data_IF_548292777541
#
_entry.id   IF_548292777541
#
_cell.length_a   1.000
_cell.length_b   1.000
_cell.length_c   1.000
_cell.angle_alpha   90.00
_cell.angle_beta   90.00
_cell.angle_gamma   90.00
#
_symmetry.space_group_name_H-M   'P 1'
#
loop_
_entity.id
_entity.type
_entity.pdbx_description
1 polymer ?
#
# COMPACT_ATOMS: atom_id res chain seq x y z
N UNK A 1 6.29 -8.81 -28.99
CA UNK A 1 5.86 -8.90 -27.94
C UNK A 1 5.57 -10.19 -27.57
N UNK A 2 6.41 -11.10 -26.83
CA UNK A 2 6.19 -12.46 -26.03
C UNK A 2 5.18 -12.30 -24.76
N UNK A 3 4.02 -13.61 -25.03
CA UNK A 3 3.41 -13.64 -23.58
C UNK A 3 3.82 -14.93 -22.71
N UNK A 4 3.87 -14.19 -21.49
CA UNK A 4 4.52 -15.70 -20.74
C UNK A 4 3.46 -16.24 -20.31
N UNK A 5 3.85 -17.62 -20.15
CA UNK A 5 3.32 -18.84 -19.53
C UNK A 5 3.54 -19.54 -18.22
N UNK A 6 3.11 -20.01 -17.84
CA UNK A 6 3.33 -21.08 -16.83
C UNK A 6 5.01 -22.39 -17.50
N UNK A 7 4.67 -22.44 -18.63
CA UNK A 7 5.45 -23.50 -19.32
C UNK A 7 6.25 -22.69 -20.04
N UNK A 8 6.26 -21.26 -20.32
CA UNK A 8 7.36 -20.75 -21.25
C UNK A 8 8.11 -19.94 -20.32
N UNK A 9 7.73 -19.30 -19.07
CA UNK A 9 8.97 -19.27 -17.91
C UNK A 9 9.69 -19.66 -17.57
N UNK A 10 9.98 -20.77 -17.78
CA UNK A 10 11.98 -21.66 -17.32
C UNK A 10 12.44 -20.99 -18.53
N UNK A 11 11.78 -21.52 -20.07
CA UNK A 11 12.41 -20.92 -21.19
C UNK A 11 13.32 -20.00 -21.46
N UNK A 12 12.08 -18.83 -20.88
CA UNK A 12 12.13 -17.32 -20.82
C UNK A 12 13.91 -16.95 -20.30
N UNK A 13 13.55 -17.58 -18.87
CA UNK A 13 14.92 -17.41 -17.54
C UNK A 13 16.32 -18.14 -17.97
N UNK A 14 16.06 -19.00 -18.76
CA UNK A 14 16.99 -19.57 -19.45
C UNK A 14 18.03 -18.69 -20.04
N UNK A 15 17.23 -17.99 -21.44
CA UNK A 15 16.81 -17.12 -22.45
C UNK A 15 18.04 -16.04 -22.07
N UNK A 16 17.36 -15.85 -21.26
CA UNK A 16 17.84 -14.02 -20.25
C UNK A 16 19.14 -14.46 -19.45
N UNK A 17 19.65 -16.12 -19.25
CA UNK A 17 20.67 -16.35 -18.37
C UNK A 17 20.57 -16.23 -16.81
N UNK A 18 18.85 -15.55 -16.36
CA UNK A 18 18.88 -15.89 -14.98
C UNK A 18 19.12 -17.23 -14.33
N UNK A 19 18.59 -18.58 -15.21
CA UNK A 19 18.84 -20.25 -14.69
C UNK A 19 19.90 -20.22 -15.70
N UNK A 20 20.17 -21.36 -15.07
CA UNK A 20 21.16 -22.16 -15.95
C UNK A 20 20.53 -23.72 -16.76
N UNK A 21 21.03 -24.01 -17.18
CA UNK A 21 20.33 -25.59 -18.17
C UNK A 21 21.11 -27.06 -16.67
N UNK A 22 21.73 -26.27 -16.27
CA UNK A 22 22.04 -27.49 -14.67
C UNK A 22 21.11 -27.03 -13.56
N UNK A 23 20.62 -25.99 -13.61
CA UNK A 23 19.62 -25.87 -12.77
C UNK A 23 17.90 -26.59 -12.69
N UNK A 24 17.75 -26.50 -14.44
CA UNK A 24 16.89 -27.17 -14.84
C UNK A 24 17.12 -28.77 -14.76
N UNK A 25 17.87 -29.36 -14.81
CA UNK A 25 17.87 -30.97 -14.90
C UNK A 25 18.02 -30.87 -13.52
N UNK A 26 18.86 -30.40 -12.49
CA UNK A 26 19.20 -31.35 -10.97
C UNK A 26 18.19 -30.40 -9.94
N UNK A 27 17.65 -29.37 -10.47
CA UNK A 27 16.95 -28.80 -9.55
C UNK A 27 15.45 -29.41 -9.57
N UNK A 28 14.95 -29.19 -8.66
CA UNK A 28 13.16 -29.51 -8.62
C UNK A 28 12.43 -28.20 -9.14
N UNK A 29 12.17 -27.58 -9.53
CA UNK A 29 11.75 -26.24 -9.70
C UNK A 29 9.89 -26.52 -10.22
N UNK A 30 8.93 -25.12 -9.41
CA UNK A 30 7.81 -25.00 -9.18
C UNK A 30 7.15 -23.98 -10.11
N UNK A 31 6.72 -23.83 -11.20
CA UNK A 31 6.00 -22.62 -11.83
C UNK A 31 4.35 -22.51 -11.53
N UNK A 32 3.89 -21.78 -11.01
CA UNK A 32 3.02 -21.79 -10.54
C UNK A 32 2.56 -19.98 -10.62
N UNK A 33 1.13 -20.22 -11.93
CA UNK A 33 0.42 -18.61 -11.94
C UNK A 33 -0.09 -17.84 -10.26
N UNK A 34 0.14 -17.07 -10.14
CA UNK A 34 -0.61 -16.19 -8.98
C UNK A 34 -1.93 -15.45 -9.53
N UNK A 35 -3.03 -15.31 -8.47
CA UNK A 35 -4.17 -14.69 -9.11
C UNK A 35 -3.51 -13.27 -9.04
N UNK A 36 -3.62 -12.73 -10.26
CA UNK A 36 -3.70 -11.10 -10.22
C UNK A 36 -4.26 -10.48 -11.31
N UNK A 37 -4.45 -9.13 -11.60
CA UNK A 37 -4.80 -7.84 -12.81
C UNK A 37 -3.35 -8.49 -13.57
N UNK A 38 -2.18 -8.69 -13.30
CA UNK A 38 -1.31 -8.82 -14.24
C UNK A 38 -0.99 -10.49 -14.06
N UNK A 39 0.21 -10.57 -15.72
CA UNK A 39 0.17 -12.11 -15.32
C UNK A 39 1.39 -12.54 -14.30
N UNK A 40 1.06 -12.94 -13.34
CA UNK A 40 2.03 -12.75 -12.04
C UNK A 40 2.81 -14.51 -11.85
N UNK A 41 3.88 -15.23 -12.25
CA UNK A 41 4.33 -16.12 -12.08
C UNK A 41 5.13 -16.27 -11.11
N UNK A 42 5.14 -17.45 -9.99
CA UNK A 42 5.51 -17.73 -9.55
C UNK A 42 6.91 -18.59 -9.78
N UNK A 43 8.15 -18.27 -9.72
CA UNK A 43 9.24 -20.00 -10.02
C UNK A 43 9.86 -20.04 -8.95
N UNK A 44 9.53 -20.90 -8.59
CA UNK A 44 10.13 -21.37 -7.20
C UNK A 44 11.33 -22.48 -7.11
N UNK A 45 12.43 -22.75 -6.21
CA UNK A 45 13.48 -23.62 -6.10
C UNK A 45 13.14 -24.10 -4.34
N UNK A 46 13.71 -24.48 -4.29
CA UNK A 46 13.49 -25.42 -2.47
C UNK A 46 13.92 -24.48 -1.59
N UNK A 47 14.92 -23.36 -1.66
CA UNK A 47 15.30 -22.15 -0.96
C UNK A 47 15.30 -20.87 -1.69
N UNK A 48 15.27 -20.87 -2.99
CA UNK A 48 15.37 -19.57 -3.74
C UNK A 48 13.92 -19.95 -4.64
N UNK A 49 13.96 -18.25 -5.67
CA UNK A 49 12.79 -18.30 -6.69
C UNK A 49 12.83 -16.76 -6.97
N UNK A 50 11.91 -16.65 -8.18
CA UNK A 50 11.88 -15.60 -8.87
C UNK A 50 10.07 -15.05 -8.97
N UNK A 51 9.79 -14.05 -8.63
CA UNK A 51 8.61 -13.49 -9.43
C UNK A 51 8.78 -12.84 -10.68
N UNK A 52 8.12 -13.35 -11.54
CA UNK A 52 7.86 -12.86 -12.77
C UNK A 52 6.39 -11.83 -13.03
N UNK A 53 6.12 -10.60 -13.18
CA UNK A 53 5.21 -9.77 -13.34
C UNK A 53 4.86 -9.48 -14.43
N UNK A 54 4.35 -9.53 -15.77
CA UNK A 54 4.11 -9.31 -16.84
C UNK A 54 2.54 -8.96 -17.16
N UNK A 55 2.40 -7.25 -17.66
CA UNK A 55 1.04 -6.69 -17.73
C UNK A 55 0.77 -7.36 -19.31
N UNK A 56 -0.48 -8.42 -18.91
CA UNK A 56 -1.50 -8.89 -20.40
C UNK A 56 -1.76 -8.15 -21.60
N UNK A 57 -1.66 -8.79 -22.38
CA UNK A 57 -1.66 -8.17 -23.70
C UNK A 57 -3.11 -6.98 -23.78
N UNK A 58 -4.49 -8.19 -22.84
CA UNK A 58 -5.35 -7.54 -23.04
C UNK A 58 -5.66 -6.01 -22.07
N UNK A 59 -4.46 -5.74 -21.18
CA UNK A 59 -4.54 -4.89 -19.89
C UNK A 59 -2.93 -3.58 -20.64
N UNK A 60 -2.94 -3.76 -21.81
CA UNK A 60 -1.70 -2.66 -22.15
C UNK A 60 -1.92 -1.20 -21.93
N UNK A 61 -3.40 -0.65 -21.84
CA UNK A 61 -3.92 0.16 -20.81
C UNK A 61 -2.85 0.79 -19.68
N UNK A 62 -2.39 -0.81 -18.88
CA UNK A 62 -1.96 -0.46 -17.65
C UNK A 62 -0.59 -0.15 -17.76
N UNK A 63 0.29 -0.48 -18.91
CA UNK A 63 1.60 -0.46 -19.02
C UNK A 63 1.91 0.36 -17.88
N UNK A 64 1.51 1.78 -17.98
CA UNK A 64 2.12 2.45 -16.77
C UNK A 64 2.42 1.81 -15.13
N UNK A 65 1.48 1.27 -14.59
CA UNK A 65 1.58 0.85 -13.57
C UNK A 65 2.91 -0.13 -13.23
N UNK A 66 2.79 -0.93 -13.98
CA UNK A 66 4.03 -1.99 -14.18
C UNK A 66 5.73 -1.07 -14.33
N UNK A 67 5.72 0.07 -15.31
CA UNK A 67 6.60 1.39 -15.19
C UNK A 67 6.82 1.89 -13.84
N UNK A 68 5.87 2.25 -13.13
CA UNK A 68 5.88 3.06 -12.02
C UNK A 68 6.21 2.28 -10.87
N UNK A 69 6.39 0.80 -11.00
CA UNK A 69 6.81 -0.36 -10.08
C UNK A 69 8.09 -0.34 -10.59
N UNK A 70 8.91 -0.76 -11.84
CA UNK A 70 10.02 -0.44 -12.02
C UNK A 70 10.71 0.85 -11.84
N UNK A 71 10.00 1.91 -11.57
CA UNK A 71 10.98 2.94 -11.43
C UNK A 71 11.53 3.01 -9.82
N UNK A 72 10.60 2.83 -9.23
CA UNK A 72 10.57 2.32 -7.18
C UNK A 72 11.89 1.62 -7.54
N UNK A 73 12.23 0.86 -7.89
CA UNK A 73 13.90 -0.08 -7.77
C UNK A 73 15.21 0.59 -8.98
N UNK A 74 14.55 1.61 -9.82
CA UNK A 74 15.59 2.10 -10.53
C UNK A 74 16.00 3.45 -9.25
N UNK A 75 15.16 4.30 -8.81
CA UNK A 75 15.27 5.24 -8.01
C UNK A 75 15.78 4.84 -6.64
N UNK A 76 16.18 3.66 -6.22
CA UNK A 76 16.46 2.74 -5.17
C UNK A 76 18.36 2.92 -5.61
N UNK A 77 18.33 2.16 -6.85
CA UNK A 77 19.40 1.97 -7.32
C UNK A 77 20.65 3.34 -7.58
N UNK A 78 19.83 4.32 -7.82
CA UNK A 78 20.59 5.14 -8.77
C UNK A 78 20.50 6.80 -7.92
N UNK A 79 19.79 6.81 -6.82
CA UNK A 79 19.80 7.98 -5.79
C UNK A 79 20.23 7.69 -4.54
N UNK A 80 21.09 8.27 -3.77
CA UNK A 80 21.48 8.23 -2.62
C UNK A 80 20.40 8.52 -1.44
N UNK A 81 19.67 9.23 -2.01
CA UNK A 81 18.64 9.30 -1.17
C UNK A 81 17.66 8.02 -0.76
N UNK A 82 17.44 7.88 -1.78
CA UNK A 82 16.69 6.33 -1.69
C UNK A 82 16.98 5.30 -1.83
N UNK A 83 18.18 4.96 -1.64
CA UNK A 83 19.70 3.37 -1.02
C UNK A 83 18.42 3.16 0.25
N UNK A 84 18.36 3.62 0.99
CA UNK A 84 17.37 3.19 2.38
C UNK A 84 16.28 2.30 2.28
N UNK A 85 15.51 2.74 0.83
CA UNK A 85 14.70 2.12 0.19
C UNK A 85 14.74 0.40 0.10
N UNK A 86 16.21 0.36 -0.72
CA UNK A 86 16.27 -1.25 -1.09
C UNK A 86 16.10 -2.31 -0.01
N UNK A 87 16.31 -1.83 1.43
CA UNK A 87 16.46 -3.21 2.52
C UNK A 87 14.79 -3.52 2.53
N UNK A 88 13.93 -2.98 2.04
CA UNK A 88 12.87 -2.42 2.07
C UNK A 88 11.50 -3.74 0.59
N UNK A 89 12.52 -3.66 0.06
CA UNK A 89 12.46 -4.34 -1.61
C UNK A 89 12.93 -5.87 -1.75
N UNK A 90 11.72 -6.05 -2.81
CA UNK A 90 12.25 -7.42 -3.14
C UNK A 90 13.23 -7.49 -3.71
N UNK A 91 14.37 -7.94 -3.76
CA UNK A 91 15.73 -7.74 -4.79
C UNK A 91 15.38 -7.84 -6.22
N UNK A 92 15.83 -6.86 -6.55
CA UNK A 92 15.16 -6.60 -8.48
C UNK A 92 16.54 -7.63 -9.40
N UNK A 93 16.11 -8.13 -10.27
CA UNK A 93 16.46 -9.34 -10.96
C UNK A 93 16.98 -8.59 -12.22
N UNK A 94 15.65 -8.40 -13.07
CA UNK A 94 15.87 -7.93 -14.45
C UNK A 94 14.50 -7.17 -14.60
N UNK A 95 14.38 -6.08 -15.95
CA UNK A 95 13.14 -5.34 -16.01
C UNK A 95 13.30 -5.14 -17.94
N UNK A 96 12.56 -6.23 -18.38
CA UNK A 96 12.64 -6.04 -19.57
C UNK A 96 11.52 -5.00 -20.03
N UNK A 97 11.37 -3.63 -20.65
CA UNK A 97 10.98 -2.51 -20.93
C UNK A 97 10.47 -2.63 -22.57
N UNK A 98 10.70 -3.40 -22.99
CA UNK A 98 10.07 -4.11 -24.31
C UNK A 98 8.94 -4.74 -24.37
N UNK A 99 8.90 -5.70 -22.88
CA UNK A 99 8.26 -6.80 -22.98
C UNK A 99 7.26 -6.77 -21.74
N UNK A 100 7.29 -5.67 -21.17
CA UNK A 100 6.53 -5.15 -20.12
C UNK A 100 6.74 -6.56 -18.76
N UNK A 101 8.06 -6.97 -18.83
CA UNK A 101 8.54 -7.78 -17.59
C UNK A 101 9.25 -7.65 -16.49
N UNK A 102 8.87 -7.52 -15.27
CA UNK A 102 9.72 -6.95 -14.25
C UNK A 102 10.17 -8.88 -13.51
N UNK A 103 11.36 -8.73 -13.53
CA UNK A 103 11.42 -10.24 -12.75
C UNK A 103 12.14 -9.48 -11.32
N UNK A 104 11.44 -9.85 -9.79
CA UNK A 104 12.08 -9.92 -8.92
C UNK A 104 12.75 -11.13 -7.99
N UNK A 105 13.60 -11.16 -6.90
CA UNK A 105 13.21 -12.44 -6.03
C UNK A 105 11.97 -13.02 -5.51
N UNK A 106 11.44 -14.20 -5.49
CA UNK A 106 10.67 -14.39 -4.99
C UNK A 106 10.90 -14.72 -3.12
N UNK A 107 10.16 -13.85 -2.21
CA UNK A 107 10.32 -13.88 -0.85
C UNK A 107 10.44 -15.12 0.00
N UNK A 108 10.88 -16.02 -0.32
CA UNK A 108 10.46 -17.68 0.66
C UNK A 108 10.67 -17.61 2.23
N UNK A 109 9.85 -18.05 2.33
CA UNK A 109 9.10 -18.13 4.07
C UNK A 109 8.57 -16.58 4.43
N UNK A 110 8.40 -15.73 3.49
CA UNK A 110 7.43 -14.23 4.24
C UNK A 110 5.76 -15.22 3.74
N UNK A 111 5.40 -14.09 4.63
CA UNK A 111 4.00 -14.12 5.03
C UNK A 111 2.71 -12.99 4.70
N UNK A 112 1.96 -12.78 4.22
CA UNK A 112 1.75 -11.37 4.68
C UNK A 112 1.48 -10.73 5.89
N UNK A 113 1.68 -9.62 5.79
CA UNK A 113 1.01 -9.24 7.63
C UNK A 113 -0.14 -9.32 7.72
N UNK A 114 -1.04 -8.72 7.30
CA UNK A 114 -2.58 -9.14 7.06
C UNK A 114 -2.66 -10.79 8.01
N UNK A 115 -2.12 -11.70 7.43
CA UNK A 115 -2.35 -12.97 7.95
C UNK A 115 -1.70 -13.10 8.92
N UNK A 116 -0.48 -12.83 8.96
CA UNK A 116 0.46 -12.21 10.46
C UNK A 116 -0.55 -11.81 11.40
N UNK A 117 -0.84 -10.63 11.59
CA UNK A 117 -1.73 -9.99 12.61
C UNK A 117 -3.10 -10.87 12.81
N UNK A 118 -3.51 -11.08 11.68
CA UNK A 118 -4.98 -11.95 12.21
C UNK A 118 -4.57 -13.37 12.72
N UNK A 119 -3.30 -14.08 11.91
CA UNK A 119 -3.25 -15.49 13.16
C UNK A 119 -2.97 -15.12 14.69
N UNK A 120 -1.76 -13.74 14.55
CA UNK A 120 -1.51 -14.01 16.23
C UNK A 120 -2.66 -13.26 16.87
N UNK A 121 -3.05 -12.15 16.18
CA UNK A 121 -4.06 -11.31 16.94
C UNK A 121 -3.32 -10.37 18.55
N UNK A 122 -2.23 -9.97 17.73
CA UNK A 122 -1.85 -9.14 18.60
C UNK A 122 -0.76 -7.51 17.36
N UNK A 123 -0.35 -6.62 17.74
CA UNK A 123 0.17 -5.64 17.30
C UNK A 123 1.35 -5.29 17.82
N UNK A 124 2.74 -5.98 17.28
CA UNK A 124 4.28 -5.41 17.91
C UNK A 124 4.53 -4.25 17.51
N UNK A 125 4.90 -3.68 18.49
CA UNK A 125 5.65 -2.56 18.20
C UNK A 125 6.48 -2.51 17.08
N UNK A 126 7.51 -3.53 17.79
CA UNK A 126 8.37 -3.54 17.18
C UNK A 126 8.21 -3.19 15.58
N UNK A 127 7.32 -4.18 14.54
CA UNK A 127 6.65 -3.74 14.14
C UNK A 127 6.14 -2.34 13.39
N UNK A 128 5.66 -1.65 14.10
CA UNK A 128 5.41 -0.46 13.74
C UNK A 128 6.35 0.76 13.73
N UNK A 129 7.55 0.56 14.55
CA UNK A 129 8.68 1.27 14.34
C UNK A 129 9.52 0.85 12.67
N UNK A 130 9.61 -0.08 12.26
CA UNK A 130 9.55 -0.85 10.93
C UNK A 130 8.91 -0.05 10.03
N UNK A 131 7.70 -0.14 10.47
CA UNK A 131 6.86 0.64 9.33
C UNK A 131 7.28 2.19 8.94
N UNK A 132 7.26 2.71 10.43
CA UNK A 132 7.69 4.07 10.60
C UNK A 132 8.79 4.70 9.99
N UNK A 133 10.05 3.49 10.07
CA UNK A 133 11.50 3.35 9.09
C UNK A 133 11.16 3.60 7.91
N UNK A 134 10.40 2.93 7.53
CA UNK A 134 9.67 2.41 6.11
C UNK A 134 9.48 3.07 4.98
N UNK A 135 8.23 3.89 5.89
CA UNK A 135 7.82 5.07 4.77
C UNK A 135 8.87 6.37 4.74
N UNK A 136 9.35 6.55 5.91
CA UNK A 136 10.34 7.42 5.92
C UNK A 136 11.60 7.13 4.49
N UNK A 137 12.09 5.94 4.82
CA UNK A 137 13.13 5.30 3.55
C UNK A 137 12.62 6.06 1.64
N UNK A 138 11.45 6.26 2.00
CA UNK A 138 11.02 6.64 0.24
C UNK A 138 10.05 7.70 0.41
N UNK A 139 9.77 8.49 1.67
CA UNK A 139 9.22 9.50 1.62
C UNK A 139 10.50 10.92 1.86
N UNK A 140 10.81 11.06 0.87
CA UNK A 140 11.98 11.75 0.88
C UNK A 140 11.72 13.81 0.02
N UNK A 141 11.94 14.65 0.77
CA UNK A 141 12.10 15.44 0.05
C UNK A 141 12.33 15.46 -1.85
N UNK A 142 11.94 15.76 -3.01
CA UNK A 142 12.12 16.17 -3.48
C UNK A 142 12.30 17.25 -4.48
N UNK A 143 12.64 17.96 -3.86
CA UNK A 143 12.57 19.52 -4.46
C UNK A 143 14.16 19.64 -4.91
N UNK A 144 15.13 18.81 -5.02
CA UNK A 144 16.35 19.11 -6.00
C UNK A 144 16.38 17.80 -7.21
N UNK A 145 15.46 16.93 -6.78
CA UNK A 145 15.10 15.93 -8.26
C UNK A 145 14.48 16.76 -8.90
N UNK A 146 13.41 17.30 -8.94
CA UNK A 146 12.47 18.15 -9.50
C UNK A 146 12.67 18.92 -10.16
N UNK A 147 13.63 19.59 -9.60
CA UNK A 147 14.17 20.89 -10.11
C UNK A 147 15.72 20.59 -11.56
N UNK A 148 15.55 19.25 -11.45
CA UNK A 148 16.89 18.44 -12.73
C UNK A 148 16.41 18.24 -13.46
N UNK A 149 14.34 17.77 -13.46
CA UNK A 149 13.69 17.17 -14.24
C UNK A 149 14.55 15.57 -14.51
N UNK A 150 14.78 15.36 -13.16
CA UNK A 150 15.56 14.10 -13.54
C UNK A 150 14.26 12.54 -12.75
N UNK A 151 13.58 13.10 -12.19
CA UNK A 151 12.07 12.52 -12.27
C UNK A 151 11.27 11.19 -13.50
N UNK A 152 11.53 10.08 -13.37
CA UNK A 152 11.21 9.79 -14.37
C UNK A 152 9.42 9.94 -14.47
N UNK A 153 9.07 10.58 -16.68
CA UNK A 153 7.64 10.89 -16.45
C UNK A 153 6.55 9.72 -15.96
N UNK A 154 7.43 8.62 -15.65
CA UNK A 154 5.97 7.70 -15.17
C UNK A 154 5.16 8.08 -14.05
N UNK A 155 5.73 8.76 -13.41
CA UNK A 155 5.01 9.26 -12.05
C UNK A 155 3.97 10.61 -12.56
N UNK A 156 2.60 10.01 -12.63
CA UNK A 156 1.49 10.88 -13.14
C UNK A 156 1.49 12.21 -12.33
N UNK A 157 1.48 11.76 -10.91
CA UNK A 157 1.16 13.38 -9.98
C UNK A 157 -0.32 13.00 -10.00
N UNK A 158 -1.19 12.10 -9.79
CA UNK A 158 -2.36 12.03 -9.13
C UNK A 158 -2.58 11.73 -8.14
N UNK A 159 -4.15 12.45 -7.93
CA UNK A 159 -4.51 12.54 -6.58
C UNK A 159 -5.23 11.41 -6.19
N UNK A 160 -4.73 11.14 -4.64
CA UNK A 160 -5.73 10.20 -4.21
C UNK A 160 -7.06 9.84 -4.84
N UNK A 161 -7.88 9.15 -5.79
CA UNK A 161 -9.11 9.04 -5.86
C UNK A 161 -9.96 8.75 -5.61
N UNK A 162 -9.75 8.48 -3.91
CA UNK A 162 -10.99 8.67 -2.97
C UNK A 162 -11.45 10.07 -2.40
N UNK A 163 -10.83 10.78 -2.68
CA UNK A 163 -11.01 12.31 -2.48
C UNK A 163 -12.01 13.14 -3.70
N UNK A 164 -11.72 11.90 -4.88
CA UNK A 164 -12.96 12.38 -5.75
C UNK A 164 -14.68 12.04 -5.36
N UNK A 165 -14.63 10.69 -4.60
CA UNK A 165 -16.25 10.15 -4.43
C UNK A 165 -17.13 11.12 -3.87
N UNK A 166 -16.65 12.21 -3.44
CA UNK A 166 -17.95 13.00 -2.81
C UNK A 166 -18.37 13.87 -3.88
N UNK A 167 -17.44 13.94 -5.00
CA UNK A 167 -18.15 15.64 -6.11
C UNK A 167 -18.78 14.52 -7.34
N UNK A 168 -18.93 13.19 -7.19
CA UNK A 168 -19.38 12.25 -7.89
C UNK A 168 -18.89 12.52 -9.63
N UNK A 169 -17.69 12.21 -9.74
CA UNK A 169 -16.76 12.24 -10.56
C UNK A 169 -16.80 10.88 -11.79
N UNK A 170 -17.53 10.60 -12.50
CA UNK A 170 -17.93 9.07 -12.89
C UNK A 170 -16.84 8.38 -13.54
N UNK A 171 -15.40 9.04 -14.10
CA UNK A 171 -14.14 8.56 -14.30
C UNK A 171 -13.37 7.27 -13.58
N UNK A 172 -14.14 6.98 -12.39
CA UNK A 172 -13.58 6.00 -11.66
C UNK A 172 -14.24 4.66 -11.39
N UNK A 173 -15.69 4.69 -11.87
CA UNK A 173 -16.48 3.64 -11.51
C UNK A 173 -17.19 2.96 -12.81
N UNK A 174 -16.78 1.29 -13.15
CA UNK A 174 -17.67 0.71 -13.69
C UNK A 174 -18.10 -0.03 -12.02
N UNK A 175 -19.45 0.78 -12.02
CA UNK A 175 -20.46 0.62 -10.85
C UNK A 175 -21.13 -0.92 -10.76
N UNK A 176 -21.12 -1.70 -10.34
CA UNK A 176 -21.27 -2.81 -10.93
C UNK A 176 -22.08 -3.60 -9.40
N UNK A 177 -22.68 -3.21 -8.06
CA UNK A 177 -22.76 -3.58 -7.73
C UNK A 177 -24.18 -2.57 -7.14
N UNK A 178 -25.34 -3.35 -6.01
CA UNK A 178 -26.23 -2.24 -5.32
C UNK A 178 -25.16 -1.91 -4.18
N UNK A 179 -24.99 -2.11 -3.54
CA UNK A 179 -23.51 -1.67 -2.42
C UNK A 179 -23.26 -0.81 -2.83
N UNK A 180 -22.51 -1.46 -3.58
CA UNK A 180 -21.56 0.40 -4.37
C UNK A 180 -22.36 1.77 -4.34
N UNK A 181 -23.33 1.54 -5.17
CA UNK A 181 -24.14 2.59 -5.29
C UNK A 181 -24.96 3.41 -4.22
N UNK A 182 -24.91 2.40 -3.31
CA UNK A 182 -25.72 3.06 -1.72
C UNK A 182 -24.64 3.39 -0.83
N UNK A 183 -23.68 2.67 -1.30
CA UNK A 183 -22.21 3.46 -0.37
C UNK A 183 -21.88 5.22 -1.07
N UNK A 184 -22.15 5.32 -2.03
CA UNK A 184 -21.71 6.03 -2.95
C UNK A 184 -22.67 7.12 -2.67
N UNK A 185 -23.83 7.09 -2.54
CA UNK A 185 -25.10 7.91 -2.59
C UNK A 185 -25.30 8.35 -1.52
N UNK A 186 -24.55 7.52 -0.06
CA UNK A 186 -24.13 7.94 1.22
C UNK A 186 -23.13 9.18 1.37
N UNK A 187 -22.46 8.63 0.68
CA UNK A 187 -20.71 10.08 0.22
C UNK A 187 -20.82 10.68 -0.17
N UNK A 188 -21.79 10.67 -1.51
CA UNK A 188 -22.26 12.16 -2.41
C UNK A 188 -23.68 12.89 -1.69
N UNK A 189 -23.88 12.18 -0.34
CA UNK A 189 -25.29 13.36 -0.27
C UNK A 189 -24.95 14.03 1.47
N UNK A 190 -23.47 13.84 1.74
CA UNK A 190 -22.91 13.95 2.95
C UNK A 190 -22.19 15.06 2.75
N UNK A 191 -22.23 16.56 3.13
CA UNK A 191 -21.44 17.93 3.52
C UNK A 191 -20.55 17.91 4.13
N UNK A 192 -20.01 16.68 4.84
CA UNK A 192 -18.77 17.30 6.01
C UNK A 192 -17.64 16.22 4.42
N UNK A 193 -18.23 14.98 3.90
CA UNK A 193 -16.79 14.45 3.00
C UNK A 193 -17.22 15.84 2.01
N UNK A 194 -18.12 16.18 1.00
CA UNK A 194 -17.09 17.39 0.35
C UNK A 194 -16.83 18.02 0.49
N UNK A 195 -16.82 18.63 1.71
CA UNK A 195 -16.21 20.11 2.15
C UNK A 195 -14.74 19.76 2.15
N UNK A 196 -14.81 18.31 3.25
CA UNK A 196 -12.81 17.97 3.50
C UNK A 196 -12.35 17.46 2.04
N UNK A 197 -13.39 16.81 1.37
CA UNK A 197 -12.70 16.53 -0.23
C UNK A 197 -11.99 17.75 -1.15
N UNK A 198 -12.93 18.48 -1.32
CA UNK A 198 -12.44 20.05 -1.73
C UNK A 198 -11.56 20.57 -1.20
N UNK A 199 -10.97 20.70 -0.06
CA UNK A 199 -9.94 21.27 0.91
C UNK A 199 -8.73 20.44 0.90
N UNK A 200 -8.73 18.89 1.04
CA UNK A 200 -7.92 18.11 0.69
C UNK A 200 -7.74 18.28 -0.92
N UNK A 201 -7.67 17.90 -1.51
CA UNK A 201 -7.39 18.04 -3.27
C UNK A 201 -6.54 19.31 -3.38
N UNK A 202 -7.16 20.74 -2.74
CA UNK A 202 -6.72 22.27 -3.11
C UNK A 202 -5.26 22.13 -2.07
N UNK A 203 -4.89 21.39 -1.00
CA UNK A 203 -3.66 21.12 -0.28
C UNK A 203 -2.84 19.53 -0.66
N UNK A 204 -3.00 19.32 -0.94
CA UNK A 204 -2.37 17.83 -1.66
C UNK A 204 -0.80 18.44 -2.69
N UNK A 205 0.01 17.91 -2.04
CA UNK A 205 1.41 18.07 -2.45
C UNK A 205 1.99 16.93 -2.96
N UNK A 206 2.72 17.09 -4.44
CA UNK A 206 3.58 16.23 -4.99
C UNK A 206 5.26 16.48 -4.94
N UNK A 207 5.72 16.27 -3.84
CA UNK A 207 6.58 16.77 -3.26
C UNK A 207 7.77 15.17 -2.82
N UNK A 208 7.04 14.31 -2.56
CA UNK A 208 7.56 13.08 -2.44
C UNK A 208 6.90 11.84 -2.86
N UNK A 209 7.92 10.48 -3.32
CA UNK A 209 7.59 9.24 -3.63
C UNK A 209 6.87 9.23 -2.76
N UNK A 210 5.41 7.99 -3.12
CA UNK A 210 4.40 7.65 -2.23
C UNK A 210 4.31 6.37 -2.97
N UNK A 211 4.32 5.04 -1.84
CA UNK A 211 3.83 3.79 -2.47
C UNK A 211 1.93 4.14 -2.67
N UNK A 212 1.58 4.78 -2.60
CA UNK A 212 -0.15 5.20 -2.75
C UNK A 212 -1.11 3.67 -2.43
N UNK A 213 -0.81 2.83 -2.28
CA UNK A 213 -1.60 1.48 -1.92
C UNK A 213 -0.95 1.10 -0.70
N UNK A 214 -0.55 1.26 0.15
CA UNK A 214 -0.14 1.46 1.71
C UNK A 214 -1.38 0.32 2.29
N UNK A 215 -1.36 -1.07 2.80
CA UNK A 215 -2.11 -2.24 3.58
C UNK A 215 -1.81 -3.54 4.20
N UNK A 216 -2.11 -3.96 5.20
CA UNK A 216 -1.48 -5.12 5.46
C UNK A 216 -1.26 -6.36 4.36
N UNK A 217 -2.42 -6.21 3.08
CA UNK A 217 -1.90 -7.44 2.26
C UNK A 217 -0.29 -6.92 1.78
N UNK A 218 0.25 -5.80 1.55
CA UNK A 218 1.25 -5.76 0.48
C UNK A 218 2.50 -5.18 1.41
N UNK A 219 2.45 -5.72 2.80
CA UNK A 219 3.60 -5.69 3.81
C UNK A 219 3.97 -7.06 3.27
N UNK A 220 4.83 -7.54 3.65
CA UNK A 220 5.52 -8.79 3.59
C UNK A 220 6.31 -9.50 4.76
N UNK A 221 5.90 -10.31 5.86
CA UNK A 221 7.14 -10.80 6.32
C UNK A 221 7.45 -11.59 6.99
N UNK A 222 9.01 -12.10 7.23
CA UNK A 222 9.31 -13.20 8.09
C UNK A 222 9.91 -12.45 9.48
N UNK A 223 9.42 -13.58 10.60
CA UNK A 223 9.95 -13.58 11.70
C UNK A 223 10.48 -14.23 11.91
N UNK A 224 11.96 -13.53 12.69
CA UNK A 224 12.87 -14.40 13.15
C UNK A 224 13.39 -14.18 14.82
N UNK A 225 12.42 -14.83 15.87
CA UNK A 225 12.36 -14.57 17.11
C UNK A 225 11.49 -13.07 16.80
N UNK A 226 11.65 -12.16 18.04
CA UNK A 226 11.82 -10.84 17.66
C UNK A 226 11.93 -9.92 16.95
N UNK A 227 12.79 -10.19 15.44
CA UNK A 227 13.72 -9.41 14.75
C UNK A 227 12.67 -9.95 13.80
N UNK A 228 12.09 -8.56 12.96
CA UNK A 228 11.35 -9.05 11.79
C UNK A 228 11.68 -8.30 10.54
N UNK A 229 12.21 -9.60 9.61
CA UNK A 229 12.43 -8.90 8.36
C UNK A 229 10.71 -8.51 7.77
N UNK A 230 10.87 -7.06 7.38
CA UNK A 230 9.69 -7.01 6.70
C UNK A 230 9.97 -6.10 4.88
N UNK A 231 8.87 -6.46 4.52
CA UNK A 231 8.98 -6.04 3.12
C UNK A 231 7.91 -5.50 2.53
N UNK A 232 7.89 -4.57 1.35
CA UNK A 232 6.87 -3.44 0.92
C UNK A 232 7.39 -4.17 -0.22
N UNK A 233 5.71 -3.99 -0.98
CA UNK A 233 5.79 -4.83 -2.47
C UNK A 233 4.73 -4.48 -2.94
N UNK A 234 4.03 -4.44 -4.24
CA UNK A 234 3.12 -4.39 -4.57
C UNK A 234 3.16 -2.16 -4.91
N UNK A 235 4.57 -2.28 -5.48
CA UNK A 235 4.29 -0.98 -6.13
C UNK A 235 3.46 -0.21 -7.13
N UNK A 236 2.60 -0.65 -7.89
CA UNK A 236 2.26 -0.11 -8.87
C UNK A 236 1.63 1.03 -9.31
N UNK A 237 1.06 1.42 -8.01
CA UNK A 237 0.44 2.60 -7.86
C UNK A 237 1.16 3.57 -7.15
N UNK A 238 2.69 3.38 -7.11
CA UNK A 238 3.57 4.19 -6.88
C UNK A 238 3.51 5.70 -7.84
N UNK A 239 3.90 6.71 -7.22
CA UNK A 239 3.51 7.91 -7.92
C UNK A 239 4.28 9.06 -7.08
N UNK A 240 4.32 10.38 -7.41
CA UNK A 240 4.14 11.73 -6.49
C UNK A 240 3.67 11.77 -5.11
N UNK A 241 3.45 12.60 -4.70
CA UNK A 241 2.58 12.83 -3.35
C UNK A 241 3.08 13.34 -2.40
N UNK A 242 2.15 12.97 -1.32
CA UNK A 242 2.53 14.10 -0.15
C UNK A 242 2.45 12.84 0.97
N UNK A 243 3.67 12.71 1.89
CA UNK A 243 4.00 11.80 2.60
C UNK A 243 2.66 11.41 3.56
N UNK A 244 2.13 12.14 3.96
CA UNK A 244 0.90 12.02 5.48
C UNK A 244 -0.30 10.96 4.82
N UNK A 245 -0.05 10.71 3.37
CA UNK A 245 -0.97 10.06 2.74
C UNK A 245 -1.01 8.45 2.54
N UNK A 246 0.66 7.64 2.64
CA UNK A 246 1.15 6.58 3.21
C UNK A 246 1.30 6.17 4.67
N UNK A 247 1.30 7.65 5.28
CA UNK A 247 1.11 7.58 6.60
C UNK A 247 -0.35 7.14 6.98
N UNK A 248 -0.94 7.58 6.28
CA UNK A 248 -2.80 8.25 6.98
C UNK A 248 -3.40 6.46 6.35
N UNK A 249 -2.77 5.83 5.63
CA UNK A 249 -2.53 4.24 5.10
C UNK A 249 -2.61 3.74 6.01
N UNK A 250 -1.29 3.73 7.47
CA UNK A 250 -0.91 2.92 8.22
C UNK A 250 -2.21 3.24 9.40
N UNK A 251 -2.27 4.65 9.70
CA UNK A 251 -3.08 4.99 10.23
C UNK A 251 -4.65 4.10 10.03
N UNK A 252 -5.13 4.46 9.00
CA UNK A 252 -6.79 3.50 8.55
C UNK A 252 -6.10 2.03 8.66
N UNK A 253 -5.00 1.60 8.53
CA UNK A 253 -5.11 -0.36 8.04
C UNK A 253 -5.19 -0.56 9.77
N UNK A 254 -4.69 0.44 10.96
CA UNK A 254 -5.05 0.34 12.34
C UNK A 254 -6.30 0.03 12.62
N UNK A 255 -7.19 1.41 12.45
CA UNK A 255 -8.74 1.61 12.57
C UNK A 255 -9.34 0.34 11.93
N UNK A 256 -9.16 0.12 11.15
CA UNK A 256 -9.88 -0.46 10.39
C UNK A 256 -10.06 -2.63 10.93
N UNK A 257 -8.72 -2.91 11.44
CA UNK A 257 -8.18 -3.42 12.06
C UNK A 257 -9.25 -3.73 13.51
N UNK A 258 -9.02 -3.03 14.10
CA UNK A 258 -9.68 -2.51 15.21
C UNK A 258 -11.14 -2.97 14.96
N UNK A 259 -11.68 -1.83 14.72
CA UNK A 259 -13.47 -1.66 13.99
C UNK A 259 -14.13 -3.22 13.74
N UNK A 260 -12.99 -3.87 12.92
CA UNK A 260 -13.57 -5.14 12.52
C UNK A 260 -13.51 -6.14 13.69
N UNK A 261 -12.28 -6.38 14.56
CA UNK A 261 -12.76 -7.07 15.43
C UNK A 261 -13.38 -6.57 16.27
N UNK A 262 -13.02 -5.44 16.64
CA UNK A 262 -14.14 -5.22 17.99
C UNK A 262 -15.56 -5.29 17.67
N UNK A 263 -16.55 -5.06 16.11
CA UNK A 263 -17.57 -5.70 15.97
C UNK A 263 -17.33 -6.85 15.79
N UNK A 264 -16.66 -7.90 15.89
CA UNK A 264 -16.99 -9.54 15.79
C UNK A 264 -17.56 -10.09 16.81
N UNK A 265 -18.62 -11.21 16.82
CA UNK A 265 -19.06 -12.05 17.47
C UNK A 265 -18.53 -12.29 18.51
N UNK A 266 -16.83 -12.80 17.64
CA UNK A 266 -16.12 -13.28 18.95
C UNK A 266 -15.33 -11.87 19.88
N UNK A 267 -16.20 -11.96 21.17
CA UNK A 267 -15.47 -10.85 22.25
C UNK A 267 -13.50 -11.63 22.36
N UNK A 268 -13.58 -12.29 22.09
CA UNK A 268 -11.84 -13.18 22.78
C UNK A 268 -11.28 -12.40 21.95
N UNK A 269 -11.50 -12.41 20.50
CA UNK A 269 -10.74 -11.83 19.62
C UNK A 269 -10.56 -10.67 19.04
N UNK A 270 -10.93 -9.44 19.94
CA UNK A 270 -10.84 -8.40 19.28
C UNK A 270 -9.35 -8.17 20.08
N UNK A 271 -9.20 -7.04 18.97
CA UNK A 271 -7.94 -6.40 19.49
C UNK A 271 -8.22 -5.07 20.02
N UNK A 272 -7.81 -5.06 21.29
CA UNK A 272 -8.21 -3.82 21.92
C UNK A 272 -7.57 -2.55 22.07
N UNK A 273 -8.55 -1.39 22.15
CA UNK A 273 -8.18 -0.25 21.78
C UNK A 273 -7.40 0.31 22.53
N UNK A 274 -6.42 -0.19 22.96
CA UNK A 274 -4.96 -0.17 23.72
C UNK A 274 -3.76 -0.91 23.11
N UNK A 275 -3.94 -1.77 22.42
CA UNK A 275 -3.39 -2.24 21.37
C UNK A 275 -2.84 -1.14 20.08
N UNK A 276 -3.75 -0.92 19.54
CA UNK A 276 -4.21 -0.14 18.67
C UNK A 276 -3.23 1.40 19.19
N UNK A 277 -3.69 2.07 19.97
CA UNK A 277 -3.15 2.95 20.45
C UNK A 277 -1.76 3.22 20.52
N UNK A 278 -1.10 1.81 21.22
CA UNK A 278 0.28 2.00 21.38
C UNK A 278 1.07 1.95 20.17
N UNK A 279 0.49 1.04 19.34
CA UNK A 279 1.01 0.83 18.19
C UNK A 279 0.99 2.49 16.94
N UNK A 280 0.04 3.14 16.81
CA UNK A 280 -0.31 4.03 16.24
C UNK A 280 0.78 4.58 16.87
N UNK A 281 0.70 5.06 18.24
CA UNK A 281 1.92 5.94 19.06
C UNK A 281 3.32 6.03 19.13
N UNK A 282 3.32 4.23 18.55
CA UNK A 282 4.65 4.18 18.96
C UNK A 282 5.81 4.47 17.33
N UNK A 283 4.55 4.33 16.45
CA UNK A 283 4.65 4.44 15.11
C UNK A 283 5.18 5.84 14.69
N UNK A 284 4.21 6.53 15.54
CA UNK A 284 4.24 8.05 15.41
C UNK A 284 5.47 8.63 16.06
N UNK A 285 5.63 8.28 17.05
CA UNK A 285 6.61 8.44 17.73
C UNK A 285 8.29 8.55 16.52
N UNK A 286 8.22 7.24 16.59
CA UNK A 286 9.27 6.67 15.48
C UNK A 286 9.12 7.75 14.11
N UNK A 287 8.38 8.01 13.58
CA UNK A 287 7.98 8.60 12.25
C UNK A 287 8.06 10.07 12.28
N UNK A 288 8.12 10.90 13.44
CA UNK A 288 8.61 12.22 13.46
C UNK A 288 10.16 12.02 13.91
N UNK A 289 10.36 11.15 14.65
CA UNK A 289 11.95 11.33 14.98
C UNK A 289 13.23 10.74 13.58
N UNK A 290 12.57 10.39 13.06
CA UNK A 290 12.81 10.31 11.55
C UNK A 290 13.16 11.01 10.65
N UNK A 291 11.78 11.91 10.61
CA UNK A 291 11.16 12.84 9.79
C UNK A 291 11.14 14.21 10.32
N UNK A 292 12.01 15.14 10.36
CA UNK A 292 11.34 16.48 11.07
C UNK A 292 10.58 16.90 10.51
N UNK A 293 9.44 17.25 11.30
CA UNK A 293 8.11 17.83 10.21
C UNK A 293 8.23 19.57 10.50
N UNK A 294 7.81 20.30 10.05
CA UNK A 294 7.87 21.55 9.97
C UNK A 294 6.67 22.26 11.04
N UNK A 295 5.62 21.25 11.05
CA UNK A 295 4.24 21.59 12.06
C UNK A 295 3.84 20.21 12.05
N UNK A 296 4.33 19.22 13.68
CA UNK A 296 4.09 18.01 13.93
C UNK A 296 2.29 18.32 14.09
N UNK A 297 1.60 18.83 14.49
CA UNK A 297 0.28 18.93 14.90
C UNK A 297 -0.42 18.95 13.19
N UNK A 298 -0.23 19.97 12.27
CA UNK A 298 -0.90 20.01 11.66
C UNK A 298 -0.61 19.25 10.62
N UNK A 299 0.35 18.19 10.36
CA UNK A 299 0.89 17.12 9.66
C UNK A 299 0.23 15.46 10.39
N UNK A 300 -0.38 15.82 11.26
CA UNK A 300 -1.31 14.59 12.28
C UNK A 300 -2.17 15.14 12.14
N UNK A 301 -3.22 16.08 12.03
CA UNK A 301 -4.32 16.74 11.79
C UNK A 301 -4.98 16.19 10.46
N UNK A 302 -3.89 16.74 9.47
CA UNK A 302 -4.06 16.07 7.62
C UNK A 302 -3.77 14.79 7.40
N UNK A 303 -3.02 13.83 8.11
CA UNK A 303 -2.98 12.49 8.31
C UNK A 303 -4.19 12.09 8.41
N UNK A 304 -4.93 12.13 10.04
CA UNK A 304 -6.39 11.77 9.92
C UNK A 304 -7.11 11.73 9.13
N UNK A 305 -7.31 12.89 8.77
CA UNK A 305 -7.81 13.61 7.32
C UNK A 305 -7.93 12.80 6.50
N UNK A 306 -6.67 12.29 5.94
CA UNK A 306 -6.67 11.60 5.00
C UNK A 306 -6.97 9.96 5.22
N UNK A 307 -6.46 9.56 6.36
CA UNK A 307 -6.88 7.96 6.90
C UNK A 307 -8.36 8.00 6.72
N UNK A 308 -9.00 9.04 7.12
CA UNK A 308 -10.57 8.51 6.79
C UNK A 308 -11.00 8.44 5.42
N UNK A 309 -10.16 9.15 4.50
CA UNK A 309 -10.60 9.27 2.93
C UNK A 309 -9.90 7.71 2.81
N UNK A 310 -8.90 7.18 2.96
CA UNK A 310 -8.53 6.13 2.64
C UNK A 310 -9.36 4.97 3.06
N UNK A 311 -10.09 4.95 4.18
CA UNK A 311 -11.13 4.13 4.80
C UNK A 311 -12.18 4.09 3.85
N UNK A 312 -12.82 5.37 3.08
CA UNK A 312 -13.91 5.68 2.47
C UNK A 312 -13.36 4.45 0.91
N UNK A 313 -11.77 4.34 0.16
CA UNK A 313 -11.62 3.81 -0.70
C UNK A 313 -11.58 2.41 0.06
N UNK A 314 -11.30 1.45 0.82
CA UNK A 314 -11.00 0.61 1.52
C UNK A 314 -12.85 -0.30 1.79
N UNK A 315 -13.84 0.87 1.55
CA UNK A 315 -15.15 0.45 2.47
C UNK A 315 -15.81 0.15 0.48
N UNK A 316 -15.56 0.96 0.06
CA UNK A 316 -15.90 0.45 -2.14
C UNK A 316 -15.26 -0.64 -2.12
N UNK A 317 -13.80 -1.05 -1.84
CA UNK A 317 -13.52 -2.30 -2.26
C UNK A 317 -14.19 -3.22 -1.97
N UNK A 318 -14.66 -3.39 -0.83
CA UNK A 318 -15.57 -3.89 -0.20
C UNK A 318 -17.03 -4.42 -0.49
N UNK A 319 -17.97 -3.16 -0.99
CA UNK A 319 -18.67 -3.16 -1.26
C UNK A 319 -19.01 -3.77 -2.55
N UNK A 320 -18.11 -3.54 -3.29
CA UNK A 320 -18.03 -4.08 -4.77
C UNK A 320 -18.32 -5.85 -4.81
N UNK A 321 -17.48 -6.04 -3.11
CA UNK A 321 -17.87 -7.98 -3.14
C UNK A 321 -18.78 -8.33 -2.64
N UNK A 322 -19.46 -6.94 -2.23
CA UNK A 322 -20.69 -7.55 -1.19
C UNK A 322 -22.66 -7.06 -1.91
N UNK A 323 -23.40 -7.73 -1.53
CA UNK A 323 -24.90 -7.78 -2.42
C UNK A 323 -25.25 -6.26 -1.45
N UNK A 324 -25.15 -6.40 -0.25
CA UNK A 324 -25.46 -5.05 0.10
C UNK A 324 -24.63 -4.29 1.52
N UNK A 325 -24.57 -3.07 2.31
CA UNK A 325 -23.59 -2.94 2.90
C UNK A 325 -24.05 -3.42 4.46
N UNK A 326 -23.27 -3.90 5.00
CA UNK A 326 -23.16 -4.08 6.33
C UNK A 326 -23.31 -3.00 7.31
N UNK A 327 -23.68 -3.86 8.62
CA UNK A 327 -23.43 -2.86 9.67
C UNK A 327 -21.90 -2.69 9.66
N UNK A 328 -20.74 -3.49 9.89
CA UNK A 328 -19.41 -2.84 10.04
C UNK A 328 -19.15 -1.89 8.82
N UNK A 329 -19.74 -1.54 7.74
CA UNK A 329 -19.07 -0.67 6.79
C UNK A 329 -20.14 0.43 7.16
N UNK A 330 -21.47 0.63 7.77
CA UNK A 330 -21.82 1.88 8.11
C UNK A 330 -21.28 2.72 9.33
N UNK A 331 -20.74 2.10 10.41
CA UNK A 331 -20.10 1.99 11.24
C UNK A 331 -18.67 2.99 11.09
N UNK A 332 -17.79 2.00 9.98
CA UNK A 332 -16.23 2.84 9.79
C UNK A 332 -17.03 3.93 8.81
N UNK A 333 -17.99 4.41 8.18
CA UNK A 333 -18.43 5.66 7.29
C UNK A 333 -18.55 6.70 8.34
N UNK A 334 -19.21 6.21 9.45
CA UNK A 334 -19.30 6.98 10.89
C UNK A 334 -17.97 7.56 11.62
N UNK A 335 -17.50 6.55 12.09
CA UNK A 335 -15.96 6.69 12.11
C UNK A 335 -15.22 7.67 11.07
N UNK A 336 -15.03 7.24 9.43
CA UNK A 336 -14.88 8.50 8.67
C UNK A 336 -15.38 9.85 8.83
N UNK A 337 -16.59 9.94 8.79
CA UNK A 337 -17.06 10.98 9.29
C UNK A 337 -16.85 11.96 10.46
N UNK A 338 -16.44 11.23 11.49
CA UNK A 338 -15.93 11.76 12.55
C UNK A 338 -14.25 11.85 12.88
N UNK A 339 -13.56 11.15 11.77
CA UNK A 339 -12.27 11.95 11.79
C UNK A 339 -11.87 12.43 10.79
N UNK A 340 -13.30 13.19 10.05
CA UNK A 340 -13.03 14.72 9.54
C UNK A 340 -13.86 15.96 10.46
N UNK A 341 -14.93 15.77 10.99
CA UNK A 341 -15.64 16.66 11.79
C UNK A 341 -14.75 17.03 13.29
N UNK A 342 -14.36 15.89 13.69
CA UNK A 342 -13.49 16.21 14.91
C UNK A 342 -12.01 15.20 15.03
N UNK A 343 -10.92 15.77 14.09
CA UNK A 343 -9.52 15.44 14.38
C UNK A 343 -9.12 15.15 15.39
N UNK A 344 -9.11 16.25 16.30
CA UNK A 344 -8.39 16.68 17.63
C UNK A 344 -8.96 15.60 18.27
N UNK A 345 -9.76 15.59 17.98
CA UNK A 345 -10.29 14.31 19.33
C UNK A 345 -9.69 13.15 19.05
N UNK A 346 -9.46 12.68 17.65
CA UNK A 346 -8.71 11.63 17.63
C UNK A 346 -7.81 11.36 17.82
N UNK A 347 -6.75 12.87 17.73
CA UNK A 347 -5.59 13.07 18.12
C UNK A 347 -5.39 12.70 20.14
N UNK A 348 -6.16 13.39 20.32
CA UNK A 348 -6.59 13.21 21.88
C UNK A 348 -6.57 11.23 22.27
N UNK A 349 -7.64 10.86 21.30
CA UNK A 349 -8.20 9.49 21.93
C UNK A 349 -7.21 8.70 21.46
N UNK A 350 -6.03 8.49 20.49
CA UNK A 350 -5.38 7.65 20.09
C UNK A 350 -4.01 7.81 20.36
N UNK A 351 -3.79 9.47 20.23
CA UNK A 351 -2.28 9.82 20.18
C UNK A 351 -1.68 10.25 21.78
N UNK A 352 -2.60 10.64 22.45
CA UNK A 352 -2.48 11.50 24.01
C UNK A 352 -2.21 12.53 23.72
N UNK A 353 -2.19 13.19 22.65
CA UNK A 353 -1.78 15.16 22.58
C UNK A 353 -3.17 15.67 23.09
N UNK A 354 -2.52 16.17 23.55
CA UNK A 354 -3.95 17.11 24.02
C UNK A 354 -4.11 18.61 23.35
N UNK A 355 -5.22 18.81 22.81
CA UNK A 355 -5.96 19.62 22.14
C UNK A 355 -5.68 21.16 22.93
#
# INVERSE_FOLDING_TARGET
MIQLTEQNCIYYLLNKGIISREDVVTKIIWVEKLHSRNNNYAVRFKDSGFLIKQVPKSEEGHIDTLRSESCVYWLADNYDNFKPLKQYLAPIIDYNYQEHILITTYLNGYRSLYTYYYTNNHFYTGLAEKKAKMIHAYSLDLGSLMSTNQIPTYFRKRLPWSFNLPSGDKEWFNLVSAADTELLNIIQSDDVFKKHAEQLRTEYQFDTLVHGDVKWANFLIKPEGEVFDLRLIDWETADLGEAAWDVACIFQSYFYSWTKLYFSNNKQDALGINQVTNALQHFWKVYKAECPLADEHQFLLKTIRYSAFRMLQILLEQAHQSAKLTNSMIRLLQFSQNQLQYPEKVMSDFFNIQV
#
